data_IF_203111620165
#
_entry.id   IF_203111620165
#
_cell.length_a   1.000
_cell.length_b   1.000
_cell.length_c   1.000
_cell.angle_alpha   90.00
_cell.angle_beta   90.00
_cell.angle_gamma   90.00
#
_symmetry.space_group_name_H-M   'P 1'
#
loop_
_entity.id
_entity.type
_entity.pdbx_description
1 polymer ?
#
# COMPACT_ATOMS: atom_id res chain seq x y z
N UNK A 1 15.04 -12.58 24.61
CA UNK A 1 15.29 -10.76 24.21
C UNK A 1 15.71 -11.48 22.63
N UNK A 2 15.03 -11.23 21.51
CA UNK A 2 15.12 -11.03 20.35
C UNK A 2 16.56 -10.05 19.70
N UNK A 3 17.42 -10.16 19.14
CA UNK A 3 18.40 -8.83 18.87
C UNK A 3 17.84 -7.85 18.25
N UNK A 4 17.36 -6.72 18.22
CA UNK A 4 16.98 -5.60 17.18
C UNK A 4 18.28 -5.68 16.19
N UNK A 5 17.58 -5.29 15.09
CA UNK A 5 18.23 -5.70 13.72
C UNK A 5 18.64 -3.69 13.43
N UNK A 6 20.29 -3.93 13.99
CA UNK A 6 20.00 -2.31 13.90
C UNK A 6 19.85 -2.25 12.00
N UNK A 7 19.21 -0.97 11.93
CA UNK A 7 19.28 -0.27 10.69
C UNK A 7 20.63 -0.08 10.57
N UNK A 8 21.33 -0.47 9.55
CA UNK A 8 22.64 -0.38 8.61
C UNK A 8 22.04 0.79 8.18
N UNK A 9 23.15 1.81 8.09
CA UNK A 9 22.96 3.25 7.85
C UNK A 9 24.08 2.80 6.18
N UNK A 10 23.18 2.76 4.98
CA UNK A 10 23.49 2.49 3.77
C UNK A 10 24.81 3.28 3.66
N UNK A 11 25.90 2.69 3.92
CA UNK A 11 26.94 3.17 3.28
C UNK A 11 27.25 3.61 1.88
N UNK A 12 27.91 4.75 1.42
CA UNK A 12 27.75 5.46 0.09
C UNK A 12 28.59 4.15 -0.74
N UNK A 13 28.09 3.96 -1.80
CA UNK A 13 28.85 3.19 -3.16
C UNK A 13 28.56 4.11 -3.91
N UNK A 14 30.15 4.32 -4.29
CA UNK A 14 30.23 5.10 -5.88
C UNK A 14 30.20 3.83 -6.70
N UNK A 15 29.42 4.56 -7.30
CA UNK A 15 28.81 3.69 -9.17
C UNK A 15 29.40 4.10 -10.17
N UNK A 16 30.97 3.55 -10.22
CA UNK A 16 32.11 4.20 -11.21
C UNK A 16 32.03 3.00 -12.99
N UNK A 17 30.63 2.49 -12.87
CA UNK A 17 30.28 1.59 -14.12
C UNK A 17 31.03 0.34 -13.86
N UNK A 18 32.06 0.28 -12.76
CA UNK A 18 32.71 -0.97 -12.58
C UNK A 18 32.23 -1.52 -11.26
N UNK A 19 32.09 -0.53 -10.31
CA UNK A 19 31.99 -1.19 -8.94
C UNK A 19 30.51 -0.58 -8.90
N UNK A 20 29.41 -1.45 -8.27
CA UNK A 20 28.00 -1.32 -7.48
C UNK A 20 26.92 -1.02 -8.80
N UNK A 21 25.91 -1.99 -8.53
CA UNK A 21 24.69 -1.95 -9.22
C UNK A 21 23.83 -1.01 -8.85
N UNK A 22 23.04 0.16 -8.79
CA UNK A 22 21.56 0.74 -8.42
C UNK A 22 20.78 0.06 -7.78
N UNK A 23 20.21 -0.33 -6.49
CA UNK A 23 19.41 -1.17 -6.52
C UNK A 23 18.06 -0.47 -6.82
N UNK A 24 17.17 -1.53 -7.54
CA UNK A 24 15.92 -1.05 -8.28
C UNK A 24 15.08 -0.61 -6.95
N UNK A 25 14.68 0.90 -7.56
CA UNK A 25 13.23 1.44 -6.53
C UNK A 25 11.98 0.41 -6.37
N UNK A 26 12.01 0.48 -5.19
CA UNK A 26 10.59 -0.36 -5.16
C UNK A 26 9.18 0.20 -5.88
N UNK A 27 8.03 -0.91 -6.61
CA UNK A 27 7.24 0.22 -7.16
C UNK A 27 6.63 0.81 -6.12
N UNK A 28 5.71 1.57 -6.88
CA UNK A 28 5.12 2.63 -5.72
C UNK A 28 3.30 1.44 -5.88
N UNK A 29 3.16 1.19 -4.71
CA UNK A 29 1.86 0.85 -4.07
C UNK A 29 0.69 2.02 -4.39
N UNK A 30 0.03 1.92 -5.29
CA UNK A 30 -1.01 2.95 -5.36
C UNK A 30 -2.21 2.25 -4.50
N UNK A 31 -3.50 3.20 -4.17
CA UNK A 31 -4.44 3.10 -3.55
C UNK A 31 -5.22 4.25 -3.44
N UNK A 32 -5.29 4.88 -4.58
CA UNK A 32 -6.08 6.41 -5.09
C UNK A 32 -7.70 5.68 -5.28
N UNK A 33 -7.73 4.54 -5.52
CA UNK A 33 -9.44 4.12 -5.93
C UNK A 33 -9.08 2.64 -5.32
N UNK A 34 -10.56 2.51 -5.28
CA UNK A 34 -11.16 1.22 -4.64
C UNK A 34 -10.51 -0.07 -5.53
N UNK A 35 -10.29 0.09 -6.90
CA UNK A 35 -10.17 -1.22 -7.71
C UNK A 35 -8.30 -1.34 -7.12
N UNK A 36 -7.47 -0.08 -6.76
CA UNK A 36 -6.19 -0.53 -6.33
C UNK A 36 -6.35 -1.44 -4.76
N UNK A 37 -7.04 -0.66 -4.31
CA UNK A 37 -7.20 -1.52 -2.76
C UNK A 37 -7.48 -2.90 -3.10
N UNK A 38 -8.57 -3.34 -4.02
CA UNK A 38 -9.23 -4.54 -4.27
C UNK A 38 -7.51 -5.16 -4.69
N UNK A 39 -7.11 -4.83 -5.28
CA UNK A 39 -5.66 -5.96 -5.89
C UNK A 39 -4.69 -5.86 -5.30
N UNK A 40 -4.41 -4.83 -4.18
CA UNK A 40 -3.39 -4.89 -3.00
C UNK A 40 -4.38 -6.36 -1.66
N UNK A 41 -5.53 -6.08 -1.24
CA UNK A 41 -5.83 -7.21 -0.37
C UNK A 41 -5.86 -8.20 -1.11
N UNK A 42 -5.72 -8.73 -2.71
CA UNK A 42 -5.92 -10.02 -3.32
C UNK A 42 -4.40 -10.50 -3.29
N UNK A 43 -3.36 -8.84 -3.32
CA UNK A 43 -1.82 -9.35 -2.94
C UNK A 43 -1.42 -10.32 -1.91
N UNK A 44 -2.19 -9.52 -1.03
CA UNK A 44 -1.83 -9.87 0.56
C UNK A 44 -2.21 -11.14 0.95
N UNK A 45 -3.85 -11.90 0.48
CA UNK A 45 -4.39 -12.61 0.94
C UNK A 45 -3.46 -14.07 -0.05
N UNK A 46 -3.17 -14.12 -1.42
CA UNK A 46 -1.85 -14.93 -2.13
C UNK A 46 -0.88 -15.03 -1.28
N UNK A 47 -0.71 -14.01 -0.81
CA UNK A 47 1.06 -14.06 0.18
C UNK A 47 1.25 -15.07 0.96
N UNK A 48 -0.13 -14.66 2.07
CA UNK A 48 -0.45 -15.31 3.21
C UNK A 48 -0.77 -16.71 3.05
N UNK A 49 -1.55 -17.29 1.55
CA UNK A 49 -1.85 -17.81 1.47
C UNK A 49 -0.88 -19.11 0.87
N UNK A 50 -0.09 -18.31 0.48
CA UNK A 50 1.43 -19.32 -0.21
C UNK A 50 2.16 -19.44 1.13
N UNK A 51 2.02 -18.85 1.99
CA UNK A 51 2.72 -19.09 3.30
C UNK A 51 4.38 -18.26 3.81
N UNK A 52 3.75 -17.10 2.03
CA UNK A 52 5.42 -15.95 2.04
C UNK A 52 5.03 -15.09 3.15
N UNK A 53 4.34 -14.76 3.99
CA UNK A 53 3.59 -14.11 4.63
C UNK A 53 3.15 -14.50 5.86
N UNK A 54 3.40 -13.90 7.13
CA UNK A 54 2.63 -14.53 8.45
C UNK A 54 1.04 -14.01 8.27
N UNK A 55 0.80 -15.26 8.93
CA UNK A 55 -0.88 -14.71 8.94
C UNK A 55 -1.01 -13.39 10.11
N UNK A 56 -0.72 -13.06 11.03
CA UNK A 56 -0.84 -11.87 11.79
C UNK A 56 -0.34 -10.92 11.53
N UNK A 57 0.65 -10.88 10.08
CA UNK A 57 1.37 -9.54 9.62
C UNK A 57 0.25 -9.12 8.42
N UNK A 58 -0.42 -10.26 7.53
CA UNK A 58 -1.32 -10.38 6.66
C UNK A 58 -2.96 -9.69 6.84
N UNK A 59 -3.28 -10.21 8.47
CA UNK A 59 -4.17 -9.46 8.78
C UNK A 59 -4.20 -7.94 9.73
N UNK A 60 -2.89 -7.18 9.97
CA UNK A 60 -2.54 -6.13 10.17
C UNK A 60 -2.66 -5.65 9.05
N UNK A 61 -2.23 -5.97 7.56
CA UNK A 61 -2.36 -5.05 6.37
C UNK A 61 -3.91 -4.83 6.12
N UNK A 62 -4.39 -6.24 6.10
CA UNK A 62 -6.04 -6.22 5.01
C UNK A 62 -6.63 -5.28 5.96
N UNK A 63 -6.38 -5.23 7.29
CA UNK A 63 -7.33 -4.08 8.52
C UNK A 63 -7.02 -2.57 7.68
N UNK A 64 -5.43 -2.22 7.51
CA UNK A 64 -5.03 -1.12 7.32
C UNK A 64 -6.07 -0.58 5.77
N UNK A 65 -5.80 -1.48 4.96
CA UNK A 65 -6.38 -1.66 3.30
C UNK A 65 -8.25 -1.43 3.94
N UNK A 66 -8.73 -1.98 4.33
CA UNK A 66 -10.26 -1.78 4.39
C UNK A 66 -10.70 -0.57 5.06
N UNK A 67 -10.02 0.36 6.11
CA UNK A 67 -9.78 1.78 6.62
C UNK A 67 -9.55 2.65 5.27
N UNK A 68 -8.72 2.38 4.22
CA UNK A 68 -8.27 3.05 3.55
C UNK A 68 -9.77 2.88 2.24
N UNK A 69 -10.30 1.55 1.92
CA UNK A 69 -11.50 1.56 1.27
C UNK A 69 -12.30 2.52 1.47
N UNK A 70 -12.55 2.24 3.18
CA UNK A 70 -13.53 3.01 3.76
C UNK A 70 -13.89 4.29 3.06
N UNK A 71 -12.76 5.30 3.52
CA UNK A 71 -12.52 6.36 3.01
C UNK A 71 -12.63 6.88 1.87
N UNK A 72 -12.07 6.19 0.88
CA UNK A 72 -11.84 6.40 -0.46
C UNK A 72 -13.92 6.38 -0.38
N UNK A 73 -14.28 5.03 -0.38
CA UNK A 73 -15.99 5.18 -0.70
C UNK A 73 -16.94 6.60 -0.24
N UNK A 74 -16.52 7.07 1.50
CA UNK A 74 -16.97 7.59 1.77
C UNK A 74 -16.55 9.77 1.09
N UNK A 75 -15.32 9.14 0.32
CA UNK A 75 -15.22 10.76 -0.36
C UNK A 75 -15.82 10.51 -1.73
N UNK A 76 -16.32 9.43 -2.33
CA UNK A 76 -16.75 8.99 -3.56
C UNK A 76 -17.84 9.83 -3.30
N UNK A 77 -18.79 9.14 -2.23
CA UNK A 77 -20.36 8.65 -1.77
C UNK A 77 -20.19 10.74 -1.39
N UNK A 78 -19.53 11.45 -0.83
CA UNK A 78 -19.93 12.76 -0.59
C UNK A 78 -19.37 13.56 -1.67
N UNK A 79 -18.74 13.17 -2.84
CA UNK A 79 -18.69 14.06 -3.90
C UNK A 79 -19.67 14.00 -4.55
N UNK A 80 -20.38 12.41 -5.04
CA UNK A 80 -21.92 12.39 -5.91
C UNK A 80 -22.85 13.11 -5.30
N UNK A 81 -22.88 13.32 -3.77
CA UNK A 81 -23.82 13.70 -3.19
C UNK A 81 -24.30 15.33 -3.44
N UNK A 82 -22.89 16.12 -3.65
CA UNK A 82 -22.73 17.41 -3.21
C UNK A 82 -23.29 17.65 -4.96
N UNK A 83 -22.61 16.72 -6.01
CA UNK A 83 -23.11 16.92 -7.50
C UNK A 83 -24.75 16.79 -7.72
N UNK A 84 -25.09 16.05 -6.90
CA UNK A 84 -26.62 15.72 -7.51
C UNK A 84 -27.57 17.05 -6.03
N UNK A 85 -26.88 17.43 -5.44
CA UNK A 85 -27.39 18.33 -4.54
C UNK A 85 -27.09 19.77 -5.30
N UNK A 86 -26.41 20.26 -6.27
CA UNK A 86 -25.97 21.11 -7.22
C UNK A 86 -26.61 20.96 -8.14
N UNK A 87 -27.25 20.19 -8.78
CA UNK A 87 -27.92 19.79 -9.78
C UNK A 87 -29.27 20.06 -9.80
N UNK A 88 -30.12 19.05 -8.32
CA UNK A 88 -31.52 19.25 -8.30
C UNK A 88 -31.86 20.44 -6.87
N UNK A 89 -30.98 21.61 -6.13
CA UNK A 89 -30.98 22.16 -5.44
C UNK A 89 -31.02 23.68 -6.33
N UNK A 90 -31.20 23.41 -7.54
CA UNK A 90 -30.83 24.89 -8.76
C UNK A 90 -32.18 25.37 -8.60
#
# INVERSE_FOLDING_TARGET
MKPQLESAKHQPVTIDGTSGTPTPTPAKIKLNQLEDVRREMASVYREARAGRMDASEAGRLAYILTGIGKLIEATEIEKRLSQMERTLLK
#
